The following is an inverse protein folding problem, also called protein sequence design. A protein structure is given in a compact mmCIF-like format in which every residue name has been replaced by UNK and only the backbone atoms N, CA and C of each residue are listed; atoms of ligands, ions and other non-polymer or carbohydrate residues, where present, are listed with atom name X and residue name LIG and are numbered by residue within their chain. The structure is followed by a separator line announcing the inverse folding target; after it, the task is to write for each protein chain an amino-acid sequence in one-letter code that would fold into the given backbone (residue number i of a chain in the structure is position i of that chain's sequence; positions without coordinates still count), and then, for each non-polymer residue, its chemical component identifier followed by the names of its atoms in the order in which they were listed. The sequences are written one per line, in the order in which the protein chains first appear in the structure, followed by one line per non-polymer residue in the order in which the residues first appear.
data_IF_774907612025
#
_entry.id   IF_774907612025
#
_cell.length_a   1.000
_cell.length_b   1.000
_cell.length_c   1.000
_cell.angle_alpha   90.00
_cell.angle_beta   90.00
_cell.angle_gamma   90.00
#
_symmetry.space_group_name_H-M   'P 1'
#
loop_
_entity.id
_entity.type
_entity.pdbx_description
1 polymer ?
#
# COMPACT_ATOMS: atom_id res chain seq x y z
N UNK A 1 -11.27 -80.03 -14.39
CA UNK A 1 -12.90 -79.72 -14.90
C UNK A 1 -12.98 -78.13 -15.06
N UNK A 2 -12.73 -77.47 -15.99
CA UNK A 2 -12.38 -75.73 -15.67
C UNK A 2 -14.05 -75.32 -16.08
N UNK A 3 -14.60 -75.38 -15.85
CA UNK A 3 -16.07 -74.96 -16.32
C UNK A 3 -15.71 -73.26 -16.23
N UNK A 4 -15.21 -72.69 -17.61
CA UNK A 4 -15.67 -71.64 -17.96
C UNK A 4 -17.06 -70.95 -17.84
N UNK A 5 -17.55 -70.47 -17.08
CA UNK A 5 -18.80 -69.22 -17.29
C UNK A 5 -18.86 -68.38 -18.10
N UNK A 6 -18.36 -68.25 -19.03
CA UNK A 6 -19.00 -67.42 -19.97
C UNK A 6 -20.42 -66.83 -20.20
N UNK A 7 -20.20 -66.00 -19.00
CA UNK A 7 -21.41 -65.03 -18.72
C UNK A 7 -22.02 -64.26 -20.20
N UNK A 8 -22.51 -64.61 -21.33
CA UNK A 8 -22.91 -63.66 -22.37
C UNK A 8 -24.31 -63.26 -21.67
N UNK A 9 -24.00 -61.92 -21.11
CA UNK A 9 -24.61 -60.69 -21.19
C UNK A 9 -25.17 -60.28 -22.38
N UNK A 10 -26.51 -60.53 -22.53
CA UNK A 10 -27.27 -60.24 -23.93
C UNK A 10 -26.99 -59.00 -24.19
N UNK A 11 -26.76 -58.51 -25.52
CA UNK A 11 -26.78 -57.33 -25.93
C UNK A 11 -27.29 -56.10 -25.43
N UNK A 12 -29.02 -56.47 -25.33
CA UNK A 12 -29.76 -55.69 -24.48
C UNK A 12 -29.52 -55.64 -23.15
N UNK A 13 -29.03 -56.33 -22.25
CA UNK A 13 -28.75 -56.34 -21.15
C UNK A 13 -27.64 -55.08 -20.57
N UNK A 14 -26.43 -55.13 -21.90
CA UNK A 14 -25.53 -54.53 -21.98
C UNK A 14 -25.95 -52.81 -22.15
N UNK A 15 -26.86 -52.59 -23.28
CA UNK A 15 -27.54 -51.20 -23.76
C UNK A 15 -28.20 -50.95 -22.26
N UNK A 16 -28.79 -51.86 -22.47
CA UNK A 16 -29.93 -51.47 -20.59
C UNK A 16 -28.98 -50.87 -19.51
N UNK A 17 -27.75 -51.71 -19.15
CA UNK A 17 -26.72 -51.23 -18.19
C UNK A 17 -26.05 -49.79 -18.32
N UNK A 18 -25.61 -49.73 -20.07
CA UNK A 18 -24.82 -48.69 -20.71
C UNK A 18 -26.29 -47.31 -20.23
N UNK A 19 -27.38 -47.38 -20.73
CA UNK A 19 -28.30 -46.22 -20.61
C UNK A 19 -28.77 -46.11 -18.90
N UNK A 20 -28.66 -47.03 -18.29
CA UNK A 20 -28.81 -46.84 -16.55
C UNK A 20 -27.63 -45.78 -16.31
N UNK A 21 -26.73 -46.66 -16.65
CA UNK A 21 -25.05 -45.75 -16.42
C UNK A 21 -25.23 -44.17 -17.38
N UNK A 22 -25.97 -44.16 -18.09
CA UNK A 22 -25.66 -42.57 -18.09
C UNK A 22 -27.11 -41.76 -17.89
N UNK A 23 -28.09 -42.30 -17.35
CA UNK A 23 -29.02 -41.58 -16.25
C UNK A 23 -28.54 -41.02 -14.97
N UNK A 24 -27.86 -41.87 -14.49
CA UNK A 24 -27.29 -42.40 -13.38
C UNK A 24 -25.91 -40.77 -13.34
N UNK A 25 -25.22 -41.10 -14.48
CA UNK A 25 -24.30 -40.17 -14.58
C UNK A 25 -25.04 -38.77 -14.72
N UNK A 26 -25.62 -38.56 -15.48
CA UNK A 26 -26.31 -37.24 -15.23
C UNK A 26 -26.82 -36.67 -14.03
N UNK A 27 -27.36 -37.52 -13.02
CA UNK A 27 -28.00 -37.20 -11.64
C UNK A 27 -26.37 -37.23 -10.52
N UNK A 28 -25.18 -37.23 -10.48
CA UNK A 28 -24.09 -37.77 -9.88
C UNK A 28 -23.65 -35.97 -10.11
N UNK A 29 -23.67 -35.37 -8.85
CA UNK A 29 -23.10 -34.12 -8.42
C UNK A 29 -22.20 -34.05 -9.46
N UNK A 30 -21.70 -32.91 -10.00
CA UNK A 30 -20.43 -33.11 -10.62
C UNK A 30 -19.46 -32.11 -9.74
N UNK A 31 -20.22 -31.08 -8.84
CA UNK A 31 -19.31 -30.66 -7.71
C UNK A 31 -20.20 -31.42 -6.74
N UNK A 32 -19.17 -31.79 -5.85
CA UNK A 32 -19.61 -31.75 -4.11
C UNK A 32 -19.85 -30.47 -3.83
N UNK A 33 -21.27 -30.47 -2.70
CA UNK A 33 -20.81 -29.13 -1.51
C UNK A 33 -19.83 -29.38 -0.64
N UNK A 34 -18.89 -29.87 -0.28
CA UNK A 34 -17.94 -30.28 0.66
C UNK A 34 -16.84 -30.54 -0.55
N UNK A 35 -15.79 -30.33 -0.08
CA UNK A 35 -13.96 -30.40 -0.37
C UNK A 35 -13.62 -31.58 -0.84
N UNK A 36 -13.45 -32.69 -2.07
CA UNK A 36 -12.61 -34.15 -1.69
C UNK A 36 -12.10 -34.17 -0.66
N UNK A 37 -11.02 -33.99 -0.11
CA UNK A 37 -10.27 -34.12 1.46
C UNK A 37 -11.46 -34.48 1.97
N UNK A 38 -12.66 -33.92 2.59
CA UNK A 38 -13.25 -34.26 3.74
C UNK A 38 -14.17 -35.35 3.40
N UNK A 39 -14.35 -35.93 2.59
CA UNK A 39 -15.12 -37.77 2.07
C UNK A 39 -13.84 -38.56 2.69
N UNK A 40 -13.96 -39.35 3.44
CA UNK A 40 -13.30 -40.50 3.94
C UNK A 40 -13.14 -41.26 3.28
N UNK A 41 -13.88 -41.72 2.26
CA UNK A 41 -13.01 -42.39 1.27
C UNK A 41 -11.97 -42.16 0.57
N UNK A 42 -11.95 -40.76 0.32
CA UNK A 42 -10.91 -40.20 -0.38
C UNK A 42 -10.02 -39.49 1.07
N UNK A 43 -10.36 -39.20 1.75
CA UNK A 43 -9.02 -38.79 2.99
C UNK A 43 -8.65 -39.72 3.73
N UNK A 44 -8.82 -41.34 3.64
CA UNK A 44 -8.33 -42.12 4.52
C UNK A 44 -7.05 -42.67 3.44
N UNK A 45 -7.18 -43.08 2.29
CA UNK A 45 -6.26 -43.71 1.47
C UNK A 45 -5.09 -42.87 1.45
N UNK A 46 -5.84 -41.54 1.19
CA UNK A 46 -4.42 -40.19 0.55
C UNK A 46 -3.73 -39.87 1.73
N UNK A 47 -4.46 -39.88 3.12
CA UNK A 47 -3.24 -39.73 3.80
C UNK A 47 -2.58 -40.74 4.55
N UNK A 48 -3.04 -41.99 4.78
CA UNK A 48 -2.25 -43.03 5.76
C UNK A 48 -1.65 -43.95 4.47
N UNK A 49 -2.07 -43.85 3.54
CA UNK A 49 -0.90 -44.20 2.39
C UNK A 49 0.08 -43.61 1.64
N UNK A 50 -0.72 -42.73 1.12
CA UNK A 50 0.09 -41.89 0.06
C UNK A 50 0.88 -40.97 0.66
N UNK A 51 -0.21 -40.21 1.34
CA UNK A 51 0.62 -38.37 2.22
C UNK A 51 2.19 -39.05 3.01
N UNK A 52 1.37 -40.60 3.49
CA UNK A 52 2.70 -40.71 4.62
C UNK A 52 3.68 -41.28 4.18
N UNK A 53 3.56 -42.21 3.03
CA UNK A 53 4.50 -42.53 2.13
C UNK A 53 5.09 -41.67 1.65
N UNK A 54 5.06 -40.55 0.92
CA UNK A 54 5.51 -39.50 0.39
C UNK A 54 6.55 -39.39 1.12
N UNK A 55 6.02 -38.58 2.60
CA UNK A 55 7.02 -37.89 3.47
C UNK A 55 7.60 -39.18 3.98
N UNK A 56 7.28 -40.15 4.18
CA UNK A 56 8.36 -41.35 4.97
C UNK A 56 9.62 -41.88 4.06
N UNK A 57 9.79 -41.66 2.51
CA UNK A 57 10.48 -42.05 1.43
C UNK A 57 11.19 -40.94 1.12
N UNK A 58 10.64 -39.42 1.20
CA UNK A 58 10.84 -37.93 1.15
C UNK A 58 12.44 -38.12 0.77
N UNK A 59 13.60 -37.72 -0.18
CA UNK A 59 14.84 -37.55 0.21
C UNK A 59 15.49 -36.48 1.33
N UNK A 60 14.91 -35.05 1.39
CA UNK A 60 15.71 -34.54 2.47
C UNK A 60 14.04 -33.52 2.97
N UNK A 61 14.30 -32.92 4.18
CA UNK A 61 13.23 -32.06 4.69
C UNK A 61 12.16 -30.77 4.28
N UNK A 62 13.69 -30.50 3.00
CA UNK A 62 12.93 -29.59 2.36
C UNK A 62 11.68 -30.29 1.10
N UNK A 63 11.94 -31.48 0.61
CA UNK A 63 11.14 -32.33 -0.16
C UNK A 63 9.45 -32.59 0.68
N UNK A 64 10.02 -32.47 2.21
CA UNK A 64 9.67 -33.12 3.19
C UNK A 64 8.16 -31.59 3.09
N UNK A 65 8.91 -30.42 3.55
CA UNK A 65 7.71 -29.23 3.63
C UNK A 65 7.43 -28.99 2.03
N UNK A 66 7.63 -29.13 0.71
CA UNK A 66 6.96 -29.49 -0.48
C UNK A 66 6.22 -30.08 0.13
N UNK A 67 6.36 -30.97 0.02
CA UNK A 67 4.73 -32.15 0.03
C UNK A 67 3.85 -31.50 0.92
N UNK A 68 4.19 -31.48 2.21
CA UNK A 68 3.43 -30.79 3.10
C UNK A 68 2.32 -29.02 2.70
N UNK A 69 3.14 -28.35 1.67
CA UNK A 69 2.41 -27.23 1.16
C UNK A 69 1.88 -27.46 0.29
N UNK A 70 1.61 -28.12 -0.90
CA UNK A 70 1.44 -28.85 -1.33
C UNK A 70 -0.03 -29.26 -1.41
N UNK A 71 -0.01 -30.09 -0.36
CA UNK A 71 -1.32 -30.85 0.05
C UNK A 71 -2.35 -29.67 0.22
N UNK A 72 -1.91 -29.39 1.40
CA UNK A 72 -1.75 -28.03 2.25
C UNK A 72 -2.52 -27.21 1.13
N UNK A 73 -2.16 -26.67 0.22
CA UNK A 73 -2.90 -25.97 -0.96
C UNK A 73 -4.09 -26.69 -2.45
N UNK A 74 -3.94 -27.99 -1.70
CA UNK A 74 -5.20 -28.86 -2.56
C UNK A 74 -6.11 -29.20 -1.79
N UNK A 75 -6.15 -28.90 -0.40
CA UNK A 75 -7.59 -29.43 0.61
C UNK A 75 -8.52 -28.84 0.16
N UNK A 76 -8.62 -27.39 -0.97
CA UNK A 76 -9.91 -26.56 -1.31
C UNK A 76 -10.24 -27.26 -2.50
N UNK A 77 -9.61 -28.21 -3.34
CA UNK A 77 -10.27 -28.60 -4.41
C UNK A 77 -11.40 -29.44 -4.44
N UNK A 78 -12.25 -29.19 -5.01
CA UNK A 78 -13.58 -29.54 -5.30
C UNK A 78 -14.11 -30.54 -6.20
N UNK A 79 -13.27 -30.35 -7.26
CA UNK A 79 -13.69 -31.32 -8.64
C UNK A 79 -13.31 -32.66 -8.78
N UNK A 80 -13.97 -33.89 -8.58
CA UNK A 80 -13.04 -35.16 -9.06
C UNK A 80 -12.01 -35.23 -9.92
N UNK A 81 -12.05 -34.93 -10.84
CA UNK A 81 -11.57 -34.64 -11.87
C UNK A 81 -9.77 -34.52 -11.50
N UNK A 82 -10.17 -33.28 -11.17
CA UNK A 82 -8.65 -32.81 -10.78
C UNK A 82 -7.82 -33.35 -9.71
N UNK A 83 -8.73 -33.70 -8.52
CA UNK A 83 -8.62 -34.58 -7.88
C UNK A 83 -7.60 -35.84 -8.09
N UNK A 84 -8.27 -36.63 -8.97
CA UNK A 84 -7.83 -37.83 -9.63
C UNK A 84 -6.52 -37.81 -10.43
N UNK A 85 -6.48 -36.53 -10.87
CA UNK A 85 -4.92 -35.80 -11.65
C UNK A 85 -3.63 -36.13 -10.79
N UNK A 86 -4.15 -35.11 -9.42
CA UNK A 86 -3.20 -34.89 -8.70
C UNK A 86 -2.86 -36.02 -7.56
N UNK A 87 -3.80 -37.21 -7.24
CA UNK A 87 -3.23 -38.19 -6.64
C UNK A 87 -2.71 -39.41 -7.55
N UNK A 88 -2.56 -39.40 -9.00
CA UNK A 88 -1.75 -39.83 -9.89
C UNK A 88 -0.65 -39.55 -10.02
N UNK A 89 -0.39 -38.10 -9.95
CA UNK A 89 1.32 -37.30 -9.83
C UNK A 89 1.44 -37.57 -8.63
N UNK A 90 1.12 -37.72 -7.40
CA UNK A 90 1.86 -37.72 -6.43
C UNK A 90 2.40 -39.30 -5.68
N UNK A 91 1.40 -40.10 -6.43
CA UNK A 91 1.80 -41.49 -6.86
C UNK A 91 2.90 -42.22 -7.54
N UNK A 92 3.06 -41.46 -8.87
CA UNK A 92 4.41 -41.38 -9.32
C UNK A 92 5.88 -41.14 -8.96
N UNK A 93 5.27 -39.84 -8.20
CA UNK A 93 6.28 -38.85 -7.18
C UNK A 93 6.61 -40.03 -6.45
N UNK A 94 5.52 -41.09 -5.60
CA UNK A 94 6.01 -41.71 -4.05
C UNK A 94 6.73 -43.09 -4.85
N UNK A 95 6.22 -43.29 -6.59
CA UNK A 95 7.02 -44.59 -6.61
C UNK A 95 8.44 -44.11 -7.01
N UNK A 96 8.72 -43.34 -7.39
CA UNK A 96 10.52 -42.71 -7.69
C UNK A 96 11.03 -42.94 -6.73
N UNK A 97 10.40 -42.29 -5.46
CA UNK A 97 11.03 -41.96 -4.20
C UNK A 97 11.10 -43.48 -3.57
N UNK A 98 10.48 -43.85 -3.25
CA UNK A 98 10.78 -45.94 -3.08
C UNK A 98 11.74 -46.68 -4.21
N UNK A 99 11.49 -45.97 -5.59
CA UNK A 99 12.94 -46.46 -6.15
C UNK A 99 13.87 -46.48 -5.89
N UNK A 100 14.18 -44.95 -5.78
CA UNK A 100 15.34 -44.54 -5.51
C UNK A 100 15.75 -44.45 -3.98
N UNK A 101 14.94 -45.16 -2.98
CA UNK A 101 15.55 -45.59 -1.52
C UNK A 101 15.47 -47.19 -1.12
N UNK A 102 15.19 -47.80 -2.85
CA UNK A 102 15.79 -49.30 -2.98
C UNK A 102 17.03 -49.09 -3.57
N UNK A 103 17.95 -48.42 -4.15
CA UNK A 103 18.58 -48.18 -4.66
C UNK A 103 19.03 -48.33 -6.12
N UNK A 104 18.24 -47.76 -6.77
CA UNK A 104 18.21 -47.47 -8.34
C UNK A 104 18.96 -45.94 -8.12
N UNK A 105 20.14 -46.53 -9.23
CA UNK A 105 21.01 -45.25 -9.09
C UNK A 105 20.37 -44.22 -10.06
N UNK A 106 19.82 -44.36 -11.44
CA UNK A 106 19.06 -43.55 -12.08
C UNK A 106 17.90 -42.53 -11.62
N UNK A 107 17.07 -43.55 -10.29
CA UNK A 107 16.17 -42.41 -9.64
C UNK A 107 16.96 -41.79 -8.57
N UNK A 108 17.79 -42.08 -8.04
CA UNK A 108 18.18 -41.72 -7.00
C UNK A 108 18.81 -39.56 -7.93
N UNK A 109 19.15 -40.27 -8.61
CA UNK A 109 20.12 -38.86 -9.68
C UNK A 109 19.11 -37.97 -9.79
N UNK A 110 17.96 -38.48 -10.27
CA UNK A 110 16.35 -37.67 -10.65
C UNK A 110 16.35 -36.69 -9.22
N UNK A 111 15.82 -37.44 -8.36
CA UNK A 111 14.98 -37.76 -6.34
C UNK A 111 15.96 -36.22 -6.31
N UNK A 112 17.65 -36.88 -6.30
CA UNK A 112 18.50 -35.34 -6.04
C UNK A 112 18.42 -34.19 -6.75
N UNK A 113 17.98 -34.02 -8.03
CA UNK A 113 18.14 -33.05 -8.52
C UNK A 113 17.04 -32.74 -8.34
N UNK A 114 15.72 -33.16 -8.16
CA UNK A 114 14.24 -32.72 -7.56
C UNK A 114 14.47 -32.02 -6.15
N UNK A 115 15.14 -32.65 -5.43
CA UNK A 115 15.55 -31.61 -4.28
C UNK A 115 16.45 -30.38 -4.22
N UNK A 116 17.78 -30.21 -5.23
CA UNK A 116 18.32 -29.67 -5.41
C UNK A 116 17.17 -28.31 -6.04
N UNK A 117 16.35 -28.55 -6.59
CA UNK A 117 15.72 -27.46 -7.32
C UNK A 117 14.84 -27.55 -5.90
N UNK A 118 13.98 -28.26 -5.53
CA UNK A 118 13.09 -27.52 -4.09
C UNK A 118 13.81 -26.72 -3.10
N UNK A 119 14.85 -26.98 -2.11
CA UNK A 119 15.60 -26.12 -1.86
C UNK A 119 16.04 -24.84 -2.60
N UNK A 120 16.42 -24.59 -3.26
CA UNK A 120 16.18 -23.79 -4.58
C UNK A 120 15.20 -22.40 -4.14
N UNK A 121 14.11 -23.32 -4.74
CA UNK A 121 13.00 -22.65 -4.76
C UNK A 121 12.17 -21.68 -2.90
N UNK A 122 13.27 -22.78 -2.04
CA UNK A 122 12.60 -22.49 -0.94
C UNK A 122 12.99 -21.42 -0.24
N UNK A 123 14.53 -21.40 -0.60
CA UNK A 123 15.47 -19.82 -0.56
C UNK A 123 14.96 -19.51 -1.27
N UNK A 124 14.61 -19.14 -1.87
CA UNK A 124 14.21 -18.29 -3.36
C UNK A 124 12.79 -17.72 -2.70
N UNK A 125 11.97 -18.57 -1.89
CA UNK A 125 10.48 -18.26 -1.57
C UNK A 125 10.92 -17.38 -0.12
N UNK A 126 11.83 -17.81 0.64
CA UNK A 126 12.30 -17.35 1.85
C UNK A 126 12.61 -15.85 1.46
N UNK A 127 13.48 -15.25 0.53
CA UNK A 127 14.46 -13.90 0.25
C UNK A 127 12.84 -13.20 -0.10
N UNK A 128 12.39 -13.39 -0.63
CA UNK A 128 10.88 -12.70 -1.55
C UNK A 128 9.70 -12.59 -0.44
N UNK A 129 9.86 -13.67 0.74
CA UNK A 129 9.34 -13.08 2.25
C UNK A 129 9.79 -11.70 2.65
N UNK A 130 11.25 -12.27 2.94
CA UNK A 130 12.22 -11.46 3.49
C UNK A 130 12.11 -9.84 2.74
N UNK A 131 12.14 -9.56 1.40
CA UNK A 131 12.15 -8.57 0.81
C UNK A 131 10.56 -7.92 0.85
N UNK A 132 9.29 -8.86 0.38
CA UNK A 132 8.03 -7.86 1.00
C UNK A 132 8.40 -7.64 2.03
N UNK A 133 8.68 -8.25 3.01
CA UNK A 133 8.49 -7.68 4.69
C UNK A 133 9.30 -6.37 5.10
N UNK A 134 10.55 -6.19 4.11
CA UNK A 134 11.48 -5.20 4.22
C UNK A 134 10.55 -4.00 3.23
N UNK A 135 10.14 -4.48 2.04
CA UNK A 135 9.50 -3.24 1.51
C UNK A 135 7.96 -2.36 2.23
N UNK A 136 7.45 -3.41 3.22
CA UNK A 136 6.08 -3.49 3.62
C UNK A 136 6.67 -2.72 5.04
N UNK A 137 7.63 -2.51 5.37
CA UNK A 137 8.37 -2.18 6.40
C UNK A 137 8.95 -0.35 5.71
N UNK A 138 9.53 -0.25 4.92
CA UNK A 138 9.64 0.62 4.09
C UNK A 138 8.48 1.73 3.94
N UNK A 139 7.29 1.03 3.44
CA UNK A 139 6.46 1.57 3.18
C UNK A 139 5.15 1.69 3.93
N UNK A 140 5.07 1.05 5.11
CA UNK A 140 4.77 1.86 6.82
C UNK A 140 5.60 2.58 7.05
N UNK A 141 6.94 2.96 7.03
CA UNK A 141 7.97 3.74 7.64
C UNK A 141 7.54 5.21 7.01
N UNK A 142 7.30 5.81 5.35
CA UNK A 142 6.88 6.38 4.73
C UNK A 142 5.59 6.63 4.77
N UNK A 143 4.94 5.89 5.20
CA UNK A 143 3.40 6.44 5.08
C UNK A 143 2.55 6.90 6.30
N UNK A 144 3.62 6.48 7.69
CA UNK A 144 3.94 6.46 9.29
C UNK A 144 3.25 8.31 9.37
N UNK A 145 1.59 8.46 9.86
CA UNK A 145 1.33 9.97 10.18
C UNK A 145 2.15 10.47 11.40
N UNK A 146 2.77 11.50 10.57
CA UNK A 146 3.84 12.43 11.46
C UNK A 146 3.09 13.77 12.01
N UNK A 147 3.05 13.36 13.32
CA UNK A 147 2.69 15.56 13.74
C UNK A 147 3.50 16.43 13.29
N UNK A 148 3.01 17.49 12.41
CA UNK A 148 3.65 18.16 12.07
C UNK A 148 3.88 19.85 13.28
N UNK A 149 2.76 19.52 14.47
CA UNK A 149 3.03 20.68 15.52
C UNK A 149 2.06 21.70 14.74
N UNK A 150 1.14 21.69 13.82
CA UNK A 150 0.08 22.82 13.23
C UNK A 150 -1.01 22.21 13.55
N UNK A 151 -2.13 22.99 13.74
CA UNK A 151 -3.55 22.87 14.07
C UNK A 151 -4.30 22.86 13.02
N UNK A 152 -4.93 21.89 12.51
CA UNK A 152 -6.02 22.10 11.41
C UNK A 152 -7.23 22.66 12.00
N UNK A 153 -7.33 23.87 10.98
CA UNK A 153 -9.03 24.54 11.14
C UNK A 153 -9.70 23.54 10.90
N UNK A 154 -11.18 23.26 11.88
CA UNK A 154 -12.10 22.43 12.06
C UNK A 154 -13.03 22.91 10.56
N UNK A 155 -13.65 22.30 9.90
CA UNK A 155 -14.45 22.63 8.81
C UNK A 155 -15.85 21.61 9.01
N UNK A 156 -16.94 21.76 8.37
CA UNK A 156 -18.18 21.11 8.11
C UNK A 156 -17.91 19.22 7.92
N UNK A 157 -16.77 18.69 7.54
CA UNK A 157 -16.28 17.44 7.54
C UNK A 157 -15.83 17.12 8.02
N UNK A 158 -14.94 17.50 9.28
CA UNK A 158 -14.26 17.45 10.38
C UNK A 158 -14.86 18.19 11.69
N UNK A 159 -13.81 17.99 12.85
CA UNK A 159 -13.90 18.44 13.87
C UNK A 159 -12.51 19.13 14.50
N UNK A 160 -11.47 19.75 15.14
CA UNK A 160 -10.86 20.01 15.69
C UNK A 160 -9.68 18.51 15.36
N UNK A 161 -8.34 18.83 14.36
CA UNK A 161 -8.12 17.58 14.34
C UNK A 161 -6.02 18.39 14.20
N UNK A 162 -5.43 17.36 14.48
CA UNK A 162 -3.92 17.66 14.15
C UNK A 162 -3.57 17.90 12.79
N UNK A 163 -2.82 18.53 12.82
CA UNK A 163 -1.68 18.35 11.48
C UNK A 163 -0.91 17.28 11.01
N UNK A 164 -1.15 16.50 10.15
CA UNK A 164 -0.36 15.36 10.09
C UNK A 164 0.08 15.43 8.26
N UNK A 165 1.52 14.51 8.26
CA UNK A 165 1.74 14.72 7.01
C UNK A 165 2.41 13.18 7.04
N UNK A 166 1.99 11.95 5.76
CA UNK A 166 1.25 12.11 5.43
C UNK A 166 -0.28 11.63 6.38
N UNK A 167 -1.34 12.43 5.73
CA UNK A 167 -2.97 12.09 6.54
C UNK A 167 -3.24 10.73 6.90
N UNK A 168 -3.31 10.24 7.49
CA UNK A 168 -4.24 8.65 7.69
C UNK A 168 -5.15 8.44 6.53
N UNK A 169 -5.05 7.30 5.85
CA UNK A 169 -6.62 6.78 4.70
C UNK A 169 -7.71 6.86 5.22
N UNK A 170 -7.55 6.37 6.58
CA UNK A 170 -8.87 6.79 6.99
C UNK A 170 -10.09 7.80 7.45
N UNK A 171 -9.07 8.47 7.92
CA UNK A 171 -9.54 10.01 7.78
C UNK A 171 -9.54 10.50 7.05
N UNK A 172 -9.02 10.89 5.80
CA UNK A 172 -9.23 11.36 4.79
C UNK A 172 -10.57 10.84 4.20
N UNK A 173 -10.69 9.44 3.95
CA UNK A 173 -12.06 8.70 3.61
C UNK A 173 -12.90 9.10 3.99
N UNK A 174 -12.95 9.13 5.28
CA UNK A 174 -14.28 9.68 6.21
C UNK A 174 -14.77 11.02 5.71
N UNK A 175 -13.78 12.11 5.57
CA UNK A 175 -13.57 14.06 5.03
C UNK A 175 -14.47 13.56 3.87
N UNK A 176 -13.88 12.75 3.11
CA UNK A 176 -14.67 12.55 1.40
C UNK A 176 -15.86 11.38 1.51
N UNK A 177 -16.19 10.85 2.19
CA UNK A 177 -17.08 10.38 2.67
C UNK A 177 -18.05 11.28 2.80
N UNK A 178 -18.06 12.27 4.07
CA UNK A 178 -19.06 13.19 4.56
C UNK A 178 -19.23 14.10 3.42
N UNK A 179 -18.34 14.95 3.03
CA UNK A 179 -18.68 15.65 1.65
C UNK A 179 -19.51 15.11 1.15
N UNK A 180 -19.39 14.12 0.51
CA UNK A 180 -20.35 13.15 -0.37
C UNK A 180 -21.57 12.93 0.04
N UNK A 181 -21.79 13.00 1.48
CA UNK A 181 -22.94 12.58 1.90
C UNK A 181 -23.89 13.95 2.52
N UNK A 182 -22.95 14.92 2.54
CA UNK A 182 -23.40 16.18 2.55
C UNK A 182 -24.12 17.13 1.34
N UNK A 183 -23.37 16.46 0.21
CA UNK A 183 -24.42 16.66 -1.14
C UNK A 183 -25.51 16.17 -1.22
N UNK A 184 -25.33 15.01 -1.16
CA UNK A 184 -26.95 13.88 -1.15
C UNK A 184 -27.92 14.63 -0.13
N UNK A 185 -27.32 15.12 1.00
CA UNK A 185 -28.48 15.53 2.01
C UNK A 185 -29.12 16.67 1.24
N UNK A 186 -28.27 17.95 0.86
CA UNK A 186 -28.61 19.06 0.33
C UNK A 186 -29.84 18.59 -0.63
N UNK A 187 -29.18 17.32 -1.38
CA UNK A 187 -30.36 17.45 -3.08
C UNK A 187 -31.35 16.63 -2.42
N UNK A 188 -31.47 15.88 -1.46
CA UNK A 188 -32.87 15.25 -1.06
C UNK A 188 -33.31 16.31 -0.16
N UNK A 189 -32.72 17.01 0.66
CA UNK A 189 -33.66 18.43 1.43
C UNK A 189 -34.43 18.80 0.35
N UNK A 190 -33.71 19.27 -0.94
CA UNK A 190 -34.44 19.79 -1.67
C UNK A 190 -35.57 19.19 -2.54
N UNK A 191 -35.50 18.03 -2.85
CA UNK A 191 -36.34 17.34 -3.60
C UNK A 191 -37.62 17.01 -2.55
N UNK A 192 -37.43 16.90 -0.94
CA UNK A 192 -38.06 16.87 -0.25
C UNK A 192 -39.27 18.07 -0.30
N UNK A 193 -38.43 19.41 -0.43
CA UNK A 193 -39.40 20.30 -0.19
C UNK A 193 -40.13 20.58 -1.17
N UNK A 194 -39.67 20.55 -2.41
CA UNK A 194 -40.33 20.02 -4.46
C UNK A 194 -41.54 18.94 -3.59
N UNK A 195 -41.45 18.07 -3.04
CA UNK A 195 -43.09 17.23 -3.06
C UNK A 195 -43.64 17.51 -1.62
N UNK A 196 -43.26 18.54 -0.71
CA UNK A 196 -44.25 19.02 -0.03
C UNK A 196 -44.77 20.18 -0.64
N UNK A 197 -44.50 20.78 -1.60
CA UNK A 197 -45.14 21.91 -2.47
C UNK A 197 -46.14 21.33 -3.65
N UNK A 198 -45.74 19.89 -3.92
CA UNK A 198 -46.52 19.41 -4.93
C UNK A 198 -47.82 19.11 -3.72
N UNK A 199 -47.54 18.49 -2.96
CA UNK A 199 -48.85 17.96 -2.28
C UNK A 199 -49.50 19.20 -1.62
N UNK A 200 -48.49 20.61 -1.15
CA UNK A 200 -49.87 21.59 -1.00
C UNK A 200 -50.68 22.13 -2.40
N UNK A 201 -49.96 22.04 -3.46
CA UNK A 201 -50.48 22.34 -4.73
C UNK A 201 -51.62 21.38 -4.88
N UNK A 202 -51.68 20.05 -4.67
CA UNK A 202 -52.77 18.91 -4.79
C UNK A 202 -53.60 19.51 -4.39
N UNK A 203 -53.29 19.44 -2.78
CA UNK A 203 -54.62 20.16 -1.78
C UNK A 203 -55.01 20.85 -1.92
N UNK A 204 -55.04 22.22 -2.44
CA UNK A 204 -55.25 23.37 -3.18
C UNK A 204 -56.11 23.48 -3.85
N UNK A 205 -55.54 22.19 -5.30
CA UNK A 205 -56.17 22.01 -6.43
C UNK A 205 -57.70 21.17 -5.96
N UNK A 206 -57.65 20.53 -5.25
CA UNK A 206 -58.78 19.14 -5.10
C UNK A 206 -59.59 20.07 -4.15
N UNK A 207 -59.55 21.26 -2.90
CA UNK A 207 -60.35 21.98 -2.52
C UNK A 207 -61.00 22.72 -3.25
N UNK A 208 -60.32 23.27 -4.21
CA UNK A 208 -61.04 24.42 -5.60
C UNK A 208 -61.63 23.39 -6.04
N UNK A 209 -61.58 22.54 -6.39
CA UNK A 209 -62.60 21.57 -7.42
C UNK A 209 -63.40 20.89 -6.19
N UNK A 210 -63.49 20.35 -5.27
CA UNK A 210 -64.80 20.36 -4.30
C UNK A 210 -65.42 21.44 -4.23
N UNK A 211 -64.74 22.45 -3.91
CA UNK A 211 -65.99 23.87 -4.11
C UNK A 211 -66.97 23.97 -5.49
N UNK A 212 -66.00 23.47 -6.53
CA UNK A 212 -66.75 23.86 -8.05
C UNK A 212 -67.78 22.38 -7.57
N UNK A 213 -67.74 21.22 -7.75
CA UNK A 213 -68.60 20.39 -7.65
C UNK A 213 -69.49 20.24 -6.86
N UNK A 214 -69.54 20.43 -5.38
CA UNK A 214 -70.38 21.18 -4.31
C UNK A 214 -71.54 21.85 -5.08
N UNK A 215 -70.95 22.91 -5.73
CA UNK A 215 -72.29 23.54 -6.61
C UNK A 215 -73.04 22.99 -7.64
N UNK A 216 -72.55 21.90 -8.43
CA UNK A 216 -73.02 20.87 -9.50
C UNK A 216 -73.78 20.04 -8.67
N UNK A 217 -73.84 19.83 -7.29
CA UNK A 217 -74.39 18.69 -6.72
C UNK A 217 -73.54 17.30 -6.72
N UNK A 218 -72.34 17.21 -7.19
CA UNK A 218 -72.22 16.01 -7.24
C UNK A 218 -71.49 15.64 -6.07
N UNK A 219 -70.99 14.35 -5.94
CA UNK A 219 -70.15 14.19 -4.59
C UNK A 219 -69.08 13.69 -5.42
N UNK A 220 -68.09 14.78 -4.19
CA UNK A 220 -66.43 14.83 -4.41
C UNK A 220 -65.66 14.20 -3.34
N UNK A 221 -64.80 13.08 -3.53
CA UNK A 221 -63.80 12.61 -2.27
C UNK A 221 -61.94 13.29 -2.67
N UNK A 222 -61.98 14.10 -1.88
CA UNK A 222 -60.58 14.70 -1.44
C UNK A 222 -59.79 14.32 -1.09
N UNK A 223 -59.05 13.01 -1.69
CA UNK A 223 -57.82 12.54 -1.01
C UNK A 223 -56.39 12.89 -0.44
N UNK A 224 -56.56 14.13 -1.30
CA UNK A 224 -54.88 14.65 -0.68
C UNK A 224 -55.59 15.88 0.46
N UNK A 225 -56.89 16.50 0.16
CA UNK A 225 -57.46 17.51 1.05
C UNK A 225 -57.71 16.96 2.40
N UNK A 226 -58.24 15.97 2.76
CA UNK A 226 -58.60 15.19 4.22
C UNK A 226 -57.69 14.39 4.39
N UNK A 227 -56.21 14.08 3.52
CA UNK A 227 -54.96 13.15 4.27
C UNK A 227 -53.85 14.22 4.28
N UNK A 228 -54.01 15.50 4.05
CA UNK A 228 -52.90 16.47 4.02
C UNK A 228 -51.51 16.01 5.18
N UNK A 229 -52.40 16.11 6.53
CA UNK A 229 -51.57 15.89 7.66
C UNK A 229 -50.75 14.37 7.08
N UNK A 230 -51.33 13.31 7.10
CA UNK A 230 -50.36 11.98 6.77
C UNK A 230 -49.42 11.74 5.86
N UNK A 231 -49.97 12.46 4.62
CA UNK A 231 -48.78 13.08 3.69
C UNK A 231 -47.74 13.65 3.79
N UNK A 232 -47.79 14.77 4.63
CA UNK A 232 -47.14 15.94 4.56
C UNK A 232 -45.75 15.03 6.14
N UNK A 233 -46.58 14.26 7.52
CA UNK A 233 -45.71 13.83 8.38
C UNK A 233 -44.78 13.19 8.19
N UNK A 234 -44.87 12.40 7.34
CA UNK A 234 -43.68 11.37 7.04
C UNK A 234 -42.47 12.46 6.16
N UNK A 235 -42.77 13.59 5.27
CA UNK A 235 -41.82 14.64 4.30
C UNK A 235 -40.85 15.41 5.31
N UNK A 236 -42.09 16.00 6.73
CA UNK A 236 -41.83 16.54 7.65
C UNK A 236 -40.75 16.11 8.76
N UNK A 237 -40.74 14.80 8.81
CA UNK A 237 -40.32 14.06 10.29
C UNK A 237 -38.78 14.21 8.84
N UNK A 238 -38.63 13.77 7.82
CA UNK A 238 -37.75 13.24 7.01
C UNK A 238 -37.05 14.82 6.53
N UNK A 239 -37.65 15.82 6.63
CA UNK A 239 -36.97 17.23 6.94
C UNK A 239 -36.48 17.53 7.70
N UNK A 240 -36.39 17.01 9.45
CA UNK A 240 -36.21 17.43 10.61
C UNK A 240 -35.11 16.60 10.94
N UNK A 241 -35.06 15.46 10.41
CA UNK A 241 -33.91 14.30 10.59
C UNK A 241 -32.60 14.77 9.41
N UNK A 242 -32.83 15.69 8.30
CA UNK A 242 -32.05 16.20 7.24
C UNK A 242 -31.42 17.61 7.85
N UNK A 243 -32.26 18.45 8.38
CA UNK A 243 -31.78 19.89 9.31
C UNK A 243 -31.02 18.86 10.01
N UNK A 244 -31.42 18.40 11.28
CA UNK A 244 -30.60 17.43 12.38
C UNK A 244 -29.47 17.40 12.01
N UNK A 245 -29.37 16.37 11.33
CA UNK A 245 -27.74 15.87 9.88
C UNK A 245 -26.78 16.94 9.78
N UNK A 246 -27.54 18.12 8.96
CA UNK A 246 -26.77 19.39 8.47
C UNK A 246 -26.29 20.20 9.88
N UNK A 247 -27.39 20.46 11.25
CA UNK A 247 -27.11 21.13 12.60
C UNK A 247 -25.55 20.37 13.00
N UNK A 248 -25.60 19.05 12.99
CA UNK A 248 -24.12 18.21 13.52
C UNK A 248 -23.03 18.20 12.60
N UNK A 249 -23.42 18.75 11.18
CA UNK A 249 -22.20 19.31 10.77
C UNK A 249 -21.68 20.43 10.77
N UNK A 250 -22.56 21.49 11.35
CA UNK A 250 -22.48 22.88 11.59
C UNK A 250 -21.41 23.23 13.28
N UNK A 251 -22.02 22.15 14.10
CA UNK A 251 -21.53 21.99 15.49
C UNK A 251 -20.39 21.38 15.08
N UNK A 252 -19.63 20.36 14.48
CA UNK A 252 -18.33 19.78 14.27
C UNK A 252 -17.46 20.83 13.52
N UNK A 253 -18.07 21.97 12.94
CA UNK A 253 -17.02 22.85 12.73
C UNK A 253 -16.85 24.26 14.05
N UNK A 254 -17.79 24.43 14.71
CA UNK A 254 -17.26 24.99 15.53
C UNK A 254 -17.33 24.62 16.83
N UNK A 255 -16.78 22.73 17.00
CA UNK A 255 -16.10 22.50 18.14
C UNK A 255 -14.27 22.89 18.57
N UNK A 256 -14.52 23.67 19.70
CA UNK A 256 -13.57 24.25 20.17
C UNK A 256 -12.09 22.73 19.80
N UNK A 257 -10.81 22.80 19.60
CA UNK A 257 -9.33 21.99 20.16
C UNK A 257 -9.88 21.77 21.70
N UNK A 258 -9.73 20.41 21.56
CA UNK A 258 -9.40 19.61 23.09
C UNK A 258 -8.15 19.77 23.68
N UNK A 259 -8.29 20.09 25.13
CA UNK A 259 -6.57 20.95 25.61
C UNK A 259 -5.37 19.95 25.07
N UNK A 260 -5.99 18.71 25.65
CA UNK A 260 -5.24 17.24 25.42
C UNK A 260 -4.69 17.72 23.80
N UNK A 261 -5.35 17.76 23.24
CA UNK A 261 -5.11 17.94 21.57
C UNK A 261 -3.86 18.76 21.70
N UNK A 262 -4.25 20.12 21.81
CA UNK A 262 -3.47 21.31 22.16
C UNK A 262 -1.75 20.87 22.47
N UNK A 263 -2.08 20.03 23.73
CA UNK A 263 -0.52 20.01 24.63
C UNK A 263 0.03 19.02 23.49
N UNK A 264 -0.82 18.03 23.01
CA UNK A 264 0.63 17.01 22.02
C UNK A 264 0.85 18.43 20.57
N UNK A 265 0.03 18.62 19.79
CA UNK A 265 0.53 19.77 19.12
C UNK A 265 1.45 20.38 19.47
N UNK A 266 1.62 21.12 20.41
CA UNK A 266 2.83 21.80 21.54
C UNK A 266 3.93 21.01 21.33
N UNK A 267 4.01 19.80 22.12
CA UNK A 267 5.04 18.96 22.50
C UNK A 267 5.55 18.37 20.88
N UNK A 268 4.44 18.14 19.37
CA UNK A 268 4.73 17.57 18.45
C UNK A 268 6.06 19.17 18.02
N UNK A 269 5.79 20.22 18.07
CA UNK A 269 6.27 21.90 17.82
C UNK A 269 7.65 21.60 18.56
N UNK A 270 7.59 21.71 19.85
CA UNK A 270 8.69 21.80 20.60
C UNK A 270 9.80 20.37 20.18
N UNK A 271 9.32 19.41 19.53
CA UNK A 271 9.96 17.96 19.17
C UNK A 271 10.61 18.47 18.07
N UNK A 272 10.07 19.12 16.96
CA UNK A 272 10.12 19.41 15.51
C UNK A 272 11.36 20.54 15.49
N UNK A 273 11.52 21.57 16.35
CA UNK A 273 12.00 22.64 16.65
C UNK A 273 13.90 21.84 17.08
N UNK A 274 13.57 21.17 18.32
CA UNK A 274 14.63 19.93 19.01
C UNK A 274 15.39 19.37 18.06
N UNK A 275 14.46 18.53 16.83
CA UNK A 275 14.82 17.69 15.89
C UNK A 275 15.89 18.27 14.98
N UNK A 276 14.99 19.65 14.75
CA UNK A 276 15.94 20.57 13.31
C UNK A 276 17.17 21.67 13.92
N UNK A 277 17.29 21.78 15.28
CA UNK A 277 18.57 22.03 15.86
C UNK A 277 19.46 20.70 16.13
N UNK A 278 19.10 19.62 16.43
CA UNK A 278 20.00 18.55 16.32
C UNK A 278 21.05 18.28 15.02
N UNK A 279 19.77 18.39 13.77
CA UNK A 279 20.42 18.46 12.03
C UNK A 279 21.08 19.40 12.32
N UNK A 280 20.63 20.38 12.39
CA UNK A 280 21.93 21.76 12.24
C UNK A 280 23.05 21.40 12.66
N UNK A 281 22.92 21.13 13.92
CA UNK A 281 24.62 20.56 14.51
C UNK A 281 25.01 19.93 13.88
N UNK A 282 24.59 18.07 13.45
CA UNK A 282 25.11 17.49 13.21
C UNK A 282 25.45 18.13 11.56
N UNK A 283 25.05 18.93 10.45
CA UNK A 283 25.06 19.24 9.69
C UNK A 283 26.58 20.61 9.81
N UNK A 284 26.21 20.76 11.19
CA UNK A 284 27.83 22.09 11.29
C UNK A 284 28.95 20.82 11.76
N UNK A 285 29.03 20.30 12.13
CA UNK A 285 29.82 19.07 12.64
C UNK A 285 30.14 18.25 11.20
N UNK A 286 29.67 18.32 9.71
CA UNK A 286 30.60 17.96 8.39
C UNK A 286 29.98 16.82 8.19
N UNK A 287 28.46 16.41 9.17
CA UNK A 287 28.02 15.28 8.20
C UNK A 287 26.75 15.40 7.00
N UNK A 288 27.16 14.99 6.24
CA UNK A 288 26.42 15.65 4.64
C UNK A 288 25.00 14.72 4.64
N UNK A 289 24.13 15.95 5.33
CA UNK A 289 22.22 15.47 5.52
C UNK A 289 21.70 15.66 3.99
N UNK A 290 20.36 15.11 4.02
CA UNK A 290 19.48 15.21 3.17
C UNK A 290 19.39 17.06 2.66
N UNK A 291 19.39 17.73 3.49
CA UNK A 291 19.19 19.19 3.61
C UNK A 291 20.96 19.85 2.73
N UNK A 292 21.72 19.44 3.30
CA UNK A 292 23.22 19.65 2.65
C UNK A 292 23.00 19.37 1.53
N UNK A 293 22.53 18.07 0.74
CA UNK A 293 22.64 17.05 -0.56
C UNK A 293 21.41 18.34 -1.33
N UNK A 294 20.54 18.55 -0.97
CA UNK A 294 19.78 19.50 -1.47
C UNK A 294 20.03 20.89 -1.43
N UNK A 295 20.47 21.47 -0.31
CA UNK A 295 21.77 22.86 -0.86
C UNK A 295 22.25 23.15 -2.02
N UNK A 296 23.42 22.04 -2.00
CA UNK A 296 24.25 21.45 -2.77
C UNK A 296 24.30 21.95 -4.62
N UNK A 297 22.43 20.83 -4.39
CA UNK A 297 21.71 20.59 -5.57
C UNK A 297 20.73 22.36 -5.84
N UNK A 298 21.14 23.00 -5.52
CA UNK A 298 19.96 24.21 -5.40
C UNK A 298 21.13 25.10 -6.13
N UNK A 299 20.50 25.23 -7.87
CA UNK A 299 22.03 25.80 -8.73
C UNK A 299 20.67 27.75 -8.63
N UNK A 300 21.69 28.46 -9.52
CA UNK A 300 20.86 29.06 -10.08
C UNK A 300 19.96 29.25 -10.99
N UNK A 301 19.07 29.65 -11.28
CA UNK A 301 18.01 29.88 -13.00
C UNK A 301 19.14 29.37 -14.17
N UNK A 302 18.62 28.26 -15.13
CA UNK A 302 19.78 28.11 -16.40
C UNK A 302 19.85 29.38 -16.87
N UNK A 303 19.20 30.56 -17.16
CA UNK A 303 19.37 31.79 -17.86
C UNK A 303 20.49 32.46 -17.02
N UNK A 304 20.40 32.50 -15.72
CA UNK A 304 21.71 33.09 -15.32
C UNK A 304 23.10 32.24 -15.19
N UNK A 305 22.71 31.02 -14.89
CA UNK A 305 23.94 29.63 -14.84
C UNK A 305 24.67 30.00 -16.69
N UNK A 306 23.73 30.02 -17.50
CA UNK A 306 24.48 30.50 -19.20
C UNK A 306 25.33 32.03 -19.17
N UNK A 307 24.51 32.61 -18.07
CA UNK A 307 25.93 34.43 -18.17
C UNK A 307 26.78 34.01 -17.34
N UNK A 308 26.95 33.12 -16.36
CA UNK A 308 28.28 32.84 -15.25
C UNK A 308 29.17 32.58 -15.51
N UNK A 309 30.50 33.21 -15.40
CA UNK A 309 31.43 32.39 -15.84
C UNK A 309 31.91 31.09 -14.86
N UNK A 310 32.83 30.49 -15.19
CA UNK A 310 33.24 28.92 -14.67
C UNK A 310 33.52 29.61 -13.19
N UNK A 311 34.45 30.82 -12.81
CA UNK A 311 34.94 31.46 -11.60
C UNK A 311 34.10 31.41 -10.93
N UNK A 312 32.49 32.61 -11.72
CA UNK A 312 31.56 32.58 -10.63
C UNK A 312 30.92 31.21 -10.46
N UNK A 313 30.67 30.33 -10.79
CA UNK A 313 29.70 29.34 -10.92
C UNK A 313 30.76 28.11 -10.19
N UNK A 314 31.84 28.02 -9.84
CA UNK A 314 32.76 27.65 -8.98
C UNK A 314 32.63 28.22 -7.47
N UNK A 315 32.42 29.81 -7.43
CA UNK A 315 31.88 30.32 -6.12
C UNK A 315 31.04 30.25 -5.55
N UNK A 316 29.44 30.02 -6.63
CA UNK A 316 28.52 29.79 -6.27
C UNK A 316 27.84 28.34 -5.79
N UNK A 317 28.65 27.52 -6.51
CA UNK A 317 29.03 25.91 -5.87
C UNK A 317 29.69 26.22 -4.22
N UNK A 318 31.19 26.64 -3.84
CA UNK A 318 31.33 26.70 -2.94
C UNK A 318 31.15 27.33 -1.88
N UNK A 319 30.12 28.16 -2.00
CA UNK A 319 29.20 29.64 -1.37
C UNK A 319 28.11 28.46 -0.83
N UNK A 320 27.29 27.28 -1.61
CA UNK A 320 26.61 26.84 -0.99
C UNK A 320 26.72 25.79 -0.40
N UNK A 321 28.38 25.42 0.22
CA UNK A 321 28.48 24.48 1.00
C UNK A 321 28.31 25.17 2.79
N UNK A 322 27.80 24.31 3.63
CA UNK A 322 27.43 24.67 5.06
C UNK A 322 28.66 25.22 5.50
N UNK A 323 29.99 25.17 5.78
CA UNK A 323 31.14 25.62 5.80
C UNK A 323 31.06 27.01 6.18
N UNK A 324 31.65 27.25 7.09
CA UNK A 324 31.51 29.47 7.25
C UNK A 324 33.15 29.58 7.92
N UNK A 325 34.09 28.69 7.23
CA UNK A 325 35.53 28.83 7.48
C UNK A 325 35.62 28.42 6.50
N UNK A 326 37.26 29.42 6.16
CA UNK A 326 38.28 28.73 5.34
C UNK A 326 37.91 29.98 3.92
N UNK A 327 38.40 28.62 2.29
CA UNK A 327 37.98 29.67 1.23
C UNK A 327 36.56 29.59 1.00
N UNK A 328 35.49 29.28 1.42
CA UNK A 328 33.97 28.69 1.98
C UNK A 328 33.76 30.39 2.38
N UNK A 329 34.26 30.57 3.19
CA UNK A 329 34.19 31.37 4.20
C UNK A 329 34.63 33.15 3.32
N UNK A 330 35.71 32.99 2.87
CA UNK A 330 36.18 34.14 1.76
C UNK A 330 35.09 34.45 0.22
N UNK A 331 34.68 32.93 -0.12
CA UNK A 331 33.60 33.06 -1.01
C UNK A 331 32.59 33.54 -0.72
N UNK A 332 31.72 33.13 0.16
CA UNK A 332 30.53 34.34 0.79
C UNK A 332 30.86 34.85 1.16
N UNK A 333 31.60 35.54 1.75
CA UNK A 333 32.19 37.13 1.76
C UNK A 333 32.40 38.24 0.43
N UNK A 334 32.76 37.60 -0.53
CA UNK A 334 32.69 38.07 -2.08
C UNK A 334 31.84 38.03 -2.46
N UNK A 335 30.70 37.46 -2.54
CA UNK A 335 29.58 37.56 -2.87
C UNK A 335 28.37 38.23 -1.72
N UNK A 336 29.21 38.73 -0.12
CA UNK A 336 28.25 39.21 -0.13
C UNK A 336 26.97 39.02 1.21
N UNK A 337 27.79 37.48 1.53
CA UNK A 337 26.41 36.75 2.40
C UNK A 337 27.66 37.50 3.97
N UNK A 338 26.70 37.67 4.83
CA UNK A 338 26.89 37.94 6.04
C UNK A 338 27.17 36.30 6.90
N UNK A 339 28.37 36.39 7.28
CA UNK A 339 28.98 34.89 7.99
C UNK A 339 28.69 35.18 9.60
N UNK A 340 28.29 34.36 10.32
CA UNK A 340 28.15 34.01 11.71
C UNK A 340 29.34 35.04 12.65
N UNK A 341 30.55 34.53 12.13
CA UNK A 341 31.74 34.92 12.40
C UNK A 341 32.34 35.73 11.54
N UNK A 342 32.66 36.93 11.47
CA UNK A 342 32.69 38.03 10.60
C UNK A 342 34.65 37.34 10.35
N UNK A 343 35.36 36.40 11.20
CA UNK A 343 36.69 36.12 11.39
C UNK A 343 37.01 34.89 10.32
N UNK A 344 36.12 34.17 10.61
CA UNK A 344 36.03 32.50 10.14
C UNK A 344 36.84 32.00 8.42
N UNK A 345 36.95 33.39 7.62
CA UNK A 345 37.70 33.11 6.27
C UNK A 345 39.37 33.00 6.82
N UNK A 346 39.78 33.99 7.64
CA UNK A 346 40.78 33.92 8.24
C UNK A 346 41.75 32.78 8.83
N UNK A 347 40.86 31.71 9.41
CA UNK A 347 41.32 30.28 9.27
C UNK A 347 42.15 29.83 8.11
N UNK A 348 42.06 30.06 6.99
CA UNK A 348 42.56 29.45 6.10
C UNK A 348 44.48 30.38 6.22
N UNK A 349 44.41 31.54 6.54
CA UNK A 349 45.82 32.05 6.38
C UNK A 349 46.63 31.57 7.25
N UNK A 350 45.90 30.74 8.31
CA UNK A 350 47.00 30.15 9.27
C UNK A 350 47.00 31.03 10.35
N UNK A 351 47.41 31.22 11.30
CA UNK A 351 48.47 32.02 12.36
C UNK A 351 49.49 32.40 11.73
N UNK A 352 49.65 33.43 11.56
CA UNK A 352 51.26 34.40 11.14
C UNK A 352 52.48 33.13 11.58
N UNK A 353 52.21 32.79 12.97
CA UNK A 353 53.27 31.74 13.29
C UNK A 353 53.21 30.51 12.46
N UNK A 354 51.98 30.42 11.90
CA UNK A 354 52.30 28.97 11.11
C UNK A 354 52.17 29.29 9.51
N UNK A 355 52.13 30.68 8.99
CA UNK A 355 52.28 30.97 7.87
C UNK A 355 53.63 30.37 7.28
N UNK A 356 55.03 30.09 7.67
CA UNK A 356 56.10 29.76 6.90
C UNK A 356 56.19 28.62 7.00
N UNK A 357 55.04 27.33 8.05
CA UNK A 357 55.15 25.97 7.51
C UNK A 357 54.20 26.10 6.59
N UNK A 358 53.13 25.92 6.34
CA UNK A 358 52.32 26.20 5.21
C UNK A 358 52.83 26.88 3.84
N UNK A 359 53.28 27.45 3.41
CA UNK A 359 54.24 28.48 2.14
C UNK A 359 55.08 26.97 2.12
N UNK A 360 56.05 26.39 2.68
CA UNK A 360 56.63 25.17 2.51
C UNK A 360 56.21 23.97 1.91
N UNK A 361 54.63 23.82 3.06
CA UNK A 361 54.07 22.41 2.62
C UNK A 361 53.42 23.00 0.65
N UNK A 362 52.70 23.92 1.04
CA UNK A 362 52.05 24.16 -0.56
C UNK A 362 52.60 24.45 -1.86
N UNK A 363 54.29 25.22 -1.42
CA UNK A 363 55.34 24.48 -2.05
C UNK A 363 55.92 22.91 -2.86
N UNK A 364 56.09 22.24 -1.81
CA UNK A 364 56.01 21.00 -1.90
C UNK A 364 55.02 20.54 -2.61
N UNK A 365 53.46 20.87 -2.53
CA UNK A 365 52.36 20.05 -3.15
C UNK A 365 52.77 20.51 -4.77
N UNK A 366 52.56 21.91 -5.31
CA UNK A 366 52.59 22.33 -6.11
C UNK A 366 53.95 21.69 -6.88
N UNK A 367 54.83 21.57 -6.30
CA UNK A 367 56.48 20.85 -7.20
C UNK A 367 55.81 19.51 -7.42
N UNK A 368 55.47 18.74 -6.57
CA UNK A 368 54.84 17.20 -6.94
C UNK A 368 53.53 17.34 -8.05
N UNK A 369 52.62 18.26 -7.88
CA UNK A 369 51.99 18.47 -8.83
C UNK A 369 52.23 18.54 -10.19
N UNK A 370 53.23 19.78 -10.51
CA UNK A 370 53.60 19.77 -11.28
C UNK A 370 54.47 18.66 -12.15
N UNK A 371 55.27 17.85 -11.40
CA UNK A 371 55.97 16.54 -12.05
C UNK A 371 54.36 15.79 -12.30
N UNK A 372 53.55 15.46 -11.61
CA UNK A 372 52.49 14.59 -12.26
C UNK A 372 51.75 15.13 -13.99
N UNK A 373 51.67 16.46 -13.84
CA UNK A 373 51.60 17.00 -14.77
C UNK A 373 52.67 16.85 -16.51
N UNK A 374 53.77 16.90 -15.70
CA UNK A 374 54.71 16.34 -16.98
C UNK A 374 54.46 14.94 -17.56
N UNK A 375 54.30 14.17 -16.11
CA UNK A 375 54.28 12.54 -16.59
C UNK A 375 52.73 12.42 -16.98
N UNK A 376 51.82 12.93 -17.15
CA UNK A 376 50.18 12.61 -17.76
C UNK A 376 50.58 13.23 -18.85
N UNK A 377 51.10 14.48 -19.79
CA UNK A 377 51.27 14.96 -20.78
C UNK A 377 52.37 14.32 -21.20
N UNK A 378 53.28 13.59 -20.95
CA UNK A 378 54.48 12.50 -21.58
C UNK A 378 53.15 11.37 -22.16
N UNK A 379 52.54 10.92 -21.10
CA UNK A 379 51.71 9.60 -21.43
C UNK A 379 50.85 9.96 -22.66
N UNK A 380 50.51 11.00 -22.57
CA UNK A 380 49.43 11.27 -23.44
C UNK A 380 50.23 12.07 -24.73
N UNK A 381 51.31 11.87 -25.30
CA UNK A 381 52.18 11.64 -26.54
C UNK A 381 52.34 10.98 -26.78
N UNK A 382 52.38 9.92 -25.70
CA UNK A 382 52.69 7.77 -26.48
C UNK A 382 51.46 7.42 -26.80
#
# INVERSE_FOLDING_TARGET
MATTIHALSSAQSLAHRARIASIISSLRPSRFRTPMCNLQAHRIPTLWSLYRGLLRDAPSDDVRWRIRRQFRRQMQVRKASTVKVLLQRHHKLREAFAAAKAGDAHMQAVVQRYARMVTFRRKKARNMRMFNEMLAWRHRLANRSILTGAFRRPTLYHGPLPEMKPWPMHIARLIAKRRKLRVIRIERALANRALQDDIARECDFERTLGDAVARDGVAFHADFAENEGQWLEHLVKHERDLQAALRLDEQRARRPWPAALIEQILKARRDKIANKTRELQRERAGLVLRRTIRRRAQGPPAHILARMTEEERHMDKAARSISEVGYVAMVKRRMGRKLKDPEGWKVEFGRPEEQARLDREASLIAAENERRRMVADELLRL
#
